data_IF_416383327519
#
_entry.id   IF_416383327519
#
_cell.length_a   1.000
_cell.length_b   1.000
_cell.length_c   1.000
_cell.angle_alpha   90.00
_cell.angle_beta   90.00
_cell.angle_gamma   90.00
#
_symmetry.space_group_name_H-M   'P 1'
#
loop_
_entity.id
_entity.type
_entity.pdbx_description
1 polymer ?
#
# COMPACT_ATOMS: atom_id res chain seq x y z
N UNK A 1 -26.40 7.75 -8.36
CA UNK A 1 -25.61 7.73 -9.05
C UNK A 1 -24.66 7.69 -8.96
N UNK A 2 -23.34 7.60 -7.86
CA UNK A 2 -21.96 8.19 -7.98
C UNK A 2 -21.43 7.57 -8.97
N UNK A 3 -21.28 9.28 -9.59
CA UNK A 3 -20.05 9.27 -10.69
C UNK A 3 -18.85 8.68 -10.65
N UNK A 4 -18.84 7.68 -11.55
CA UNK A 4 -17.45 6.76 -11.88
C UNK A 4 -16.31 7.90 -11.77
N UNK A 5 -15.93 7.60 -10.71
CA UNK A 5 -14.03 8.49 -10.74
C UNK A 5 -13.17 7.60 -11.81
N UNK A 6 -12.97 7.90 -12.56
CA UNK A 6 -11.62 7.39 -13.35
C UNK A 6 -10.39 7.49 -13.12
N UNK A 7 -10.15 8.83 -12.71
CA UNK A 7 -8.59 8.85 -12.08
C UNK A 7 -8.51 8.09 -11.06
N UNK A 8 -8.96 7.45 -10.64
CA UNK A 8 -8.72 6.62 -9.12
C UNK A 8 -8.36 5.29 -10.09
N UNK A 9 -9.12 5.04 -10.84
CA UNK A 9 -8.72 3.61 -11.73
C UNK A 9 -7.23 3.60 -12.69
N UNK A 10 -7.31 4.71 -12.67
CA UNK A 10 -5.96 5.20 -13.90
C UNK A 10 -4.64 4.96 -12.64
N UNK A 11 -4.58 5.60 -11.75
CA UNK A 11 -4.14 5.65 -10.06
C UNK A 11 -3.57 3.96 -9.77
N UNK A 12 -4.76 3.02 -9.84
CA UNK A 12 -4.65 1.74 -9.80
C UNK A 12 -3.99 1.41 -10.94
N UNK A 13 -4.16 1.48 -12.37
CA UNK A 13 -3.65 1.08 -13.07
C UNK A 13 -2.52 1.18 -13.12
N UNK A 14 -1.79 2.47 -13.38
CA UNK A 14 -0.40 2.67 -12.98
C UNK A 14 0.09 1.72 -11.98
N UNK A 15 -0.01 1.88 -10.96
CA UNK A 15 0.29 1.44 -9.62
C UNK A 15 0.59 -0.17 -9.91
N UNK A 16 -0.22 -0.84 -10.50
CA UNK A 16 0.00 -2.10 -10.72
C UNK A 16 0.58 -2.35 -12.04
N UNK A 17 0.62 -1.21 -12.97
CA UNK A 17 1.97 -1.65 -14.13
C UNK A 17 3.32 -1.60 -13.22
N UNK A 18 3.55 -0.68 -12.62
CA UNK A 18 4.67 -0.05 -11.90
C UNK A 18 5.33 -1.38 -11.20
N UNK A 19 4.16 -1.69 -10.69
CA UNK A 19 5.05 -3.53 -9.58
C UNK A 19 5.31 -4.46 -11.03
N UNK A 20 4.34 -4.77 -11.59
CA UNK A 20 4.62 -5.86 -13.32
C UNK A 20 6.36 -5.27 -13.64
N UNK A 21 6.30 -4.18 -13.93
CA UNK A 21 7.19 -3.56 -14.70
C UNK A 21 8.94 -3.51 -13.56
N UNK A 22 8.77 -3.45 -12.29
CA UNK A 22 9.82 -4.00 -11.34
C UNK A 22 10.36 -5.19 -12.11
N UNK A 23 9.32 -6.19 -11.44
CA UNK A 23 9.67 -7.80 -11.59
C UNK A 23 10.12 -7.87 -12.70
N UNK A 24 9.86 -7.54 -13.69
CA UNK A 24 10.43 -8.11 -15.19
C UNK A 24 11.66 -7.56 -15.47
N UNK A 25 12.10 -5.70 -14.80
CA UNK A 25 12.89 -5.16 -14.71
C UNK A 25 14.05 -5.99 -13.63
N UNK A 26 13.79 -6.87 -12.83
CA UNK A 26 14.71 -7.32 -12.14
C UNK A 26 14.89 -8.97 -13.22
N UNK A 27 14.11 -9.50 -13.84
CA UNK A 27 15.12 -10.44 -14.63
C UNK A 27 15.68 -9.80 -14.98
N UNK A 28 15.32 -8.99 -16.20
CA UNK A 28 16.31 -8.22 -16.69
C UNK A 28 18.03 -7.72 -16.13
N UNK A 29 17.47 -7.21 -15.04
CA UNK A 29 18.78 -6.58 -14.25
C UNK A 29 19.85 -8.52 -14.06
N UNK A 30 19.06 -9.75 -14.01
CA UNK A 30 19.61 -10.40 -13.18
C UNK A 30 20.41 -11.24 -14.68
N UNK A 31 19.34 -11.27 -15.45
CA UNK A 31 20.08 -12.16 -16.91
C UNK A 31 20.88 -11.01 -17.78
N UNK A 32 20.66 -9.78 -17.51
CA UNK A 32 21.66 -8.81 -18.60
C UNK A 32 22.08 -7.49 -18.17
N UNK A 33 22.23 -7.53 -16.77
CA UNK A 33 22.59 -6.46 -16.15
C UNK A 33 22.29 -5.21 -16.18
N UNK A 34 21.11 -5.26 -16.73
CA UNK A 34 19.97 -3.89 -16.95
C UNK A 34 20.16 -2.74 -15.33
N UNK A 35 20.07 -1.53 -15.54
CA UNK A 35 20.09 -0.40 -14.64
C UNK A 35 19.19 -0.92 -13.59
N UNK A 36 19.99 -0.91 -12.64
CA UNK A 36 19.79 -1.47 -10.94
C UNK A 36 17.81 -0.31 -10.71
N UNK A 37 18.23 0.62 -11.04
CA UNK A 37 17.24 1.73 -10.68
C UNK A 37 15.90 1.00 -10.87
N UNK A 38 15.59 0.55 -12.19
CA UNK A 38 14.09 0.05 -12.61
C UNK A 38 13.88 -0.73 -11.49
N UNK A 39 14.40 -1.70 -10.74
CA UNK A 39 13.97 -2.79 -9.64
C UNK A 39 13.46 -2.08 -8.64
N UNK A 40 13.25 -0.68 -8.28
CA UNK A 40 12.57 0.59 -7.73
C UNK A 40 11.21 0.75 -8.00
N UNK A 41 11.04 0.63 -9.12
CA UNK A 41 9.75 1.50 -9.91
C UNK A 41 8.43 0.67 -9.13
N UNK A 42 8.67 -0.59 -7.96
CA UNK A 42 7.45 -1.21 -7.49
C UNK A 42 7.07 -0.56 -6.54
N UNK A 43 8.25 -0.39 -5.61
CA UNK A 43 8.30 0.96 -4.47
C UNK A 43 7.24 1.96 -4.60
N UNK A 44 7.36 2.74 -5.34
CA UNK A 44 6.28 3.46 -5.87
C UNK A 44 4.84 3.22 -5.97
N UNK A 45 4.82 2.04 -6.94
CA UNK A 45 3.59 1.37 -7.18
C UNK A 45 2.94 1.19 -5.91
N UNK A 46 3.67 0.03 -5.23
CA UNK A 46 3.14 -0.45 -3.73
C UNK A 46 2.76 0.82 -2.83
N UNK A 47 3.10 2.04 -2.95
CA UNK A 47 2.70 3.22 -2.28
C UNK A 47 1.99 4.33 -2.34
N UNK A 48 1.68 4.26 -4.32
CA UNK A 48 0.20 4.75 -4.54
C UNK A 48 -0.90 3.81 -4.23
N UNK A 49 -0.74 2.52 -3.92
CA UNK A 49 -1.95 1.74 -3.50
C UNK A 49 -2.33 1.81 -2.27
N UNK A 50 -1.22 2.44 -1.29
CA UNK A 50 -1.40 2.43 0.04
C UNK A 50 -1.88 3.79 0.07
N UNK A 51 -1.90 4.63 -0.49
CA UNK A 51 -2.18 6.26 -0.40
C UNK A 51 -3.89 5.97 -1.32
N UNK A 52 -4.16 4.93 -2.25
CA UNK A 52 -5.61 4.85 -2.25
C UNK A 52 -5.97 4.35 -1.75
N UNK A 53 -5.66 3.14 -0.95
CA UNK A 53 -6.51 2.65 0.27
C UNK A 53 -6.74 3.46 1.41
N UNK A 54 -5.76 4.56 1.74
CA UNK A 54 -6.07 4.93 2.82
C UNK A 54 -7.19 6.06 2.45
N UNK A 55 -7.16 6.11 1.44
CA UNK A 55 -8.40 7.57 0.48
C UNK A 55 -9.76 6.94 0.26
N UNK A 56 -10.09 5.65 0.01
CA UNK A 56 -11.43 5.14 -0.43
C UNK A 56 -11.54 4.50 0.95
N UNK A 57 -10.73 3.91 2.50
CA UNK A 57 -11.59 3.46 3.59
C UNK A 57 -11.48 4.37 4.43
N UNK A 58 -10.57 5.42 4.51
CA UNK A 58 -10.89 6.52 5.23
C UNK A 58 -12.26 7.51 4.84
N UNK A 59 -12.69 7.06 3.55
CA UNK A 59 -13.81 7.76 3.25
C UNK A 59 -14.97 6.76 3.69
N UNK A 60 -14.91 5.66 3.90
CA UNK A 60 -15.92 4.68 4.20
C UNK A 60 -15.81 4.89 5.91
N UNK A 61 -15.14 5.22 6.65
CA UNK A 61 -14.63 5.70 8.03
C UNK A 61 -15.59 6.67 8.32
N UNK A 62 -15.15 7.97 7.54
CA UNK A 62 -16.24 9.27 7.78
C UNK A 62 -17.39 9.06 7.47
N UNK A 63 -17.81 8.22 6.49
CA UNK A 63 -19.44 7.83 6.22
C UNK A 63 -19.95 7.31 7.21
N UNK A 64 -19.51 6.38 7.97
CA UNK A 64 -19.86 5.60 9.24
C UNK A 64 -19.73 6.49 10.30
N UNK A 65 -18.87 7.23 10.91
CA UNK A 65 -18.80 8.36 11.31
C UNK A 65 -19.11 7.43 12.95
N UNK A 66 -19.44 8.14 13.56
CA UNK A 66 -20.12 8.11 15.17
C UNK A 66 -20.82 6.38 15.01
N UNK A 67 -21.40 6.26 14.36
CA UNK A 67 -21.90 4.89 14.10
C UNK A 67 -21.51 3.67 13.82
N UNK A 68 -19.35 3.68 13.91
CA UNK A 68 -18.79 2.27 14.30
C UNK A 68 -19.22 2.20 15.83
N UNK A 69 -19.24 3.03 16.57
CA UNK A 69 -19.74 2.46 18.11
C UNK A 69 -20.18 1.53 18.19
N UNK A 70 -21.55 1.36 17.21
CA UNK A 70 -22.12 -0.08 17.07
C UNK A 70 -21.58 -1.51 17.14
N UNK A 71 -21.53 -2.24 17.65
CA UNK A 71 -20.75 -3.69 17.30
C UNK A 71 -21.33 -4.16 15.87
N UNK A 72 -22.66 -3.76 15.81
CA UNK A 72 -23.05 -4.73 14.27
C UNK A 72 -22.69 -4.14 13.23
N UNK A 73 -22.29 -2.52 13.30
CA UNK A 73 -21.62 -1.89 11.88
C UNK A 73 -20.60 -2.19 12.07
N UNK A 74 -19.32 -1.88 12.72
CA UNK A 74 -18.05 -2.51 13.37
C UNK A 74 -17.92 -4.15 12.31
N UNK A 75 -18.87 -4.70 12.78
CA UNK A 75 -18.18 -6.51 12.19
C UNK A 75 -18.83 -6.55 10.75
N UNK A 76 -19.82 -5.46 10.39
CA UNK A 76 -20.30 -5.77 9.10
C UNK A 76 -18.88 -4.64 8.18
N UNK A 77 -18.30 -4.18 8.89
CA UNK A 77 -16.95 -3.31 8.30
C UNK A 77 -16.15 -3.79 7.81
N UNK A 78 -14.92 -5.27 9.10
CA UNK A 78 -14.69 -6.20 8.72
C UNK A 78 -15.17 -7.10 8.12
N UNK A 79 -15.90 -7.71 8.23
CA UNK A 79 -16.78 -9.19 6.89
C UNK A 79 -16.37 -8.49 5.46
N UNK A 80 -16.88 -7.16 5.35
CA UNK A 80 -17.20 -6.99 4.12
C UNK A 80 -15.58 -6.45 3.60
N UNK A 81 -14.87 -6.13 4.36
CA UNK A 81 -13.42 -6.13 3.92
C UNK A 81 -12.35 -7.72 4.00
N UNK A 82 -12.71 -8.48 5.00
CA UNK A 82 -12.26 -9.58 4.81
C UNK A 82 -12.68 -10.54 3.44
N UNK A 83 -13.88 -10.48 3.56
CA UNK A 83 -14.61 -10.87 2.15
C UNK A 83 -14.12 -10.53 0.66
N UNK A 84 -13.74 -9.36 0.83
CA UNK A 84 -12.96 -8.76 -0.44
C UNK A 84 -11.69 -8.77 -0.40
N UNK A 85 -10.65 -9.46 0.39
CA UNK A 85 -9.23 -9.22 0.44
C UNK A 85 -8.93 -10.80 0.45
N UNK A 86 -9.22 -11.29 1.52
CA UNK A 86 -8.91 -12.59 2.40
C UNK A 86 -8.99 -13.38 1.62
N UNK A 87 -10.23 -14.13 0.59
CA UNK A 87 -10.25 -15.38 -0.68
C UNK A 87 -9.67 -15.70 -1.58
N UNK A 88 -8.96 -14.30 -1.94
CA UNK A 88 -8.00 -14.39 -2.97
C UNK A 88 -6.72 -14.19 -2.21
N UNK A 89 -6.06 -13.65 -1.36
CA UNK A 89 -5.25 -13.94 -0.83
C UNK A 89 -4.81 -15.48 0.01
N UNK A 90 -5.76 -16.24 0.51
CA UNK A 90 -5.66 -17.14 0.48
C UNK A 90 -5.38 -18.18 -0.35
N UNK A 91 -6.26 -18.07 -1.63
CA UNK A 91 -5.76 -18.71 -2.80
C UNK A 91 -4.66 -18.74 -3.72
N UNK A 92 -3.85 -17.63 -3.68
CA UNK A 92 -2.59 -17.27 -3.80
C UNK A 92 -1.85 -18.11 -3.01
N UNK A 93 -2.00 -17.38 -1.80
CA UNK A 93 -1.12 -18.35 -0.64
C UNK A 93 -1.29 -20.22 -0.61
N UNK A 94 -2.10 -21.21 -1.51
CA UNK A 94 -2.39 -22.38 -1.45
C UNK A 94 -1.70 -22.75 -2.73
N UNK A 95 -1.64 -21.80 -3.77
CA UNK A 95 -1.11 -21.87 -5.13
C UNK A 95 0.29 -21.37 -4.68
N UNK A 96 0.77 -21.16 -4.37
CA UNK A 96 2.22 -21.04 -4.16
C UNK A 96 3.19 -22.18 -2.85
N UNK A 97 2.11 -22.67 -2.22
CA UNK A 97 2.68 -24.04 -1.22
C UNK A 97 2.52 -24.73 -2.78
N UNK A 98 1.61 -25.18 -3.24
CA UNK A 98 1.64 -26.20 -4.47
C UNK A 98 2.58 -25.73 -5.53
N UNK A 99 2.96 -24.74 -5.94
CA UNK A 99 4.14 -24.15 -6.87
C UNK A 99 4.99 -24.88 -6.01
N UNK A 100 5.98 -24.70 -4.56
CA UNK A 100 6.93 -24.75 -3.72
C UNK A 100 7.31 -26.32 -3.88
N UNK A 101 5.84 -27.23 -4.01
CA UNK A 101 5.96 -28.47 -3.75
C UNK A 101 6.39 -29.44 -4.83
N UNK A 102 6.03 -28.81 -6.00
CA UNK A 102 5.90 -29.62 -7.41
C UNK A 102 7.23 -29.20 -7.85
N UNK A 103 8.08 -27.57 -7.78
CA UNK A 103 9.17 -27.47 -8.79
C UNK A 103 10.15 -26.77 -7.63
N UNK A 104 10.00 -26.14 -6.51
CA UNK A 104 10.64 -25.75 -5.74
C UNK A 104 11.57 -26.70 -4.91
N UNK A 105 10.68 -27.90 -4.39
CA UNK A 105 11.27 -28.80 -3.39
C UNK A 105 12.12 -29.56 -4.36
N UNK A 106 12.41 -30.35 -5.32
CA UNK A 106 13.23 -30.39 -6.20
C UNK A 106 14.57 -30.08 -6.55
N UNK A 107 14.69 -28.52 -6.44
CA UNK A 107 15.48 -27.80 -6.53
C UNK A 107 16.01 -27.30 -4.64
N UNK A 108 15.91 -28.12 -3.72
CA UNK A 108 16.55 -28.01 -2.47
C UNK A 108 16.31 -26.88 -1.77
N UNK A 109 15.11 -25.66 -2.44
CA UNK A 109 14.91 -24.85 -1.30
C UNK A 109 14.35 -25.45 -0.37
N UNK A 110 14.47 -24.66 0.97
CA UNK A 110 13.95 -24.51 2.43
C UNK A 110 12.39 -24.77 2.38
N UNK A 111 12.00 -25.55 3.14
CA UNK A 111 10.19 -26.03 3.55
C UNK A 111 9.81 -24.67 4.29
N UNK A 112 8.55 -24.04 3.60
CA UNK A 112 7.73 -22.90 3.60
C UNK A 112 6.79 -23.60 5.15
N UNK A 113 6.35 -24.53 5.23
CA UNK A 113 5.53 -25.04 5.94
C UNK A 113 5.63 -24.64 7.90
N UNK A 114 6.51 -24.33 8.23
CA UNK A 114 7.22 -23.90 9.21
C UNK A 114 6.84 -22.00 9.60
N UNK A 115 6.60 -21.84 8.47
CA UNK A 115 6.42 -20.14 8.27
C UNK A 115 5.03 -20.23 7.90
N UNK A 116 4.27 -21.27 7.75
CA UNK A 116 3.11 -20.92 6.91
C UNK A 116 2.02 -20.16 7.93
N UNK A 117 2.22 -20.52 9.44
CA UNK A 117 0.96 -19.54 10.05
C UNK A 117 1.65 -18.43 10.15
N UNK A 118 2.91 -17.71 9.96
CA UNK A 118 3.02 -16.58 10.07
C UNK A 118 2.19 -16.19 8.54
N UNK A 119 2.15 -16.57 7.81
CA UNK A 119 1.66 -16.35 6.47
C UNK A 119 -0.18 -15.84 6.22
N UNK A 120 -0.76 -17.03 7.38
CA UNK A 120 -2.29 -17.29 7.75
C UNK A 120 -2.43 -15.90 8.83
N UNK A 121 -1.95 -15.47 9.58
CA UNK A 121 -2.11 -14.30 10.62
C UNK A 121 -1.45 -13.07 10.04
N UNK A 122 -0.61 -13.00 8.81
CA UNK A 122 -0.29 -11.66 8.12
C UNK A 122 0.95 -11.12 8.82
N UNK A 123 1.63 -12.16 9.73
CA UNK A 123 2.53 -11.93 10.53
C UNK A 123 4.66 -12.23 10.06
N UNK A 124 4.06 -12.34 8.78
CA UNK A 124 5.95 -12.60 7.99
C UNK A 124 6.87 -11.50 8.20
N UNK A 125 6.54 -10.56 8.03
CA UNK A 125 7.16 -8.94 8.17
C UNK A 125 7.04 -8.38 8.83
N UNK A 126 6.95 -8.90 10.13
CA UNK A 126 6.34 -8.04 11.58
C UNK A 126 7.98 -7.46 11.92
N UNK A 127 8.78 -8.32 12.08
CA UNK A 127 10.01 -8.34 12.33
C UNK A 127 11.30 -8.31 11.53
N UNK A 128 10.94 -7.67 10.35
CA UNK A 128 12.03 -7.75 9.46
C UNK A 128 12.70 -8.94 8.97
N UNK A 129 12.16 -9.73 9.33
CA UNK A 129 12.40 -11.45 8.80
C UNK A 129 12.46 -11.44 7.44
N UNK A 130 13.58 -12.26 6.54
CA UNK A 130 13.36 -12.06 5.17
C UNK A 130 12.19 -13.04 4.88
N UNK A 131 10.90 -12.97 4.54
CA UNK A 131 10.03 -13.29 3.63
C UNK A 131 10.47 -13.83 2.09
N UNK A 132 11.20 -14.87 1.85
CA UNK A 132 11.10 -15.37 0.79
C UNK A 132 10.47 -16.20 0.63
N UNK A 133 9.01 -16.89 0.93
CA UNK A 133 8.06 -17.55 0.42
C UNK A 133 7.48 -16.18 0.33
N UNK A 134 6.56 -16.56 -0.92
CA UNK A 134 5.28 -15.47 -1.20
C UNK A 134 5.65 -14.33 -0.88
N UNK A 135 7.02 -13.29 -1.87
CA UNK A 135 7.31 -12.60 -1.13
C UNK A 135 6.58 -11.02 -1.04
N UNK A 136 5.97 -10.95 -2.18
CA UNK A 136 5.10 -10.22 -2.47
C UNK A 136 3.57 -9.89 -1.62
N UNK A 137 3.44 -10.63 -0.72
CA UNK A 137 2.45 -10.55 0.79
C UNK A 137 3.20 -9.84 1.58
N UNK A 138 4.23 -9.47 1.36
CA UNK A 138 4.50 -8.16 2.33
C UNK A 138 3.31 -7.07 2.71
N UNK A 139 3.35 -6.70 1.64
CA UNK A 139 2.21 -5.20 1.39
C UNK A 139 0.64 -5.70 1.98
N UNK A 140 0.35 -6.29 1.82
CA UNK A 140 -1.57 -7.34 2.24
C UNK A 140 -1.27 -7.26 3.71
N UNK A 141 -0.08 -7.78 4.29
CA UNK A 141 -0.04 -7.19 6.07
C UNK A 141 0.15 -6.39 6.26
N UNK A 142 0.93 -5.28 5.69
CA UNK A 142 0.37 -3.57 5.74
C UNK A 142 -0.63 -3.43 6.05
N UNK A 143 -1.48 -3.88 4.95
CA UNK A 143 -3.18 -3.39 4.56
C UNK A 143 -3.83 -3.78 6.03
N UNK A 144 -3.62 -5.52 6.25
CA UNK A 144 -4.99 -6.05 6.83
C UNK A 144 -4.49 -5.57 8.47
N UNK A 145 -3.21 -5.76 8.84
CA UNK A 145 -2.91 -4.91 10.16
C UNK A 145 -3.35 -3.27 10.38
N UNK A 146 -3.18 -2.37 9.16
CA UNK A 146 -4.32 -1.24 9.04
C UNK A 146 -5.66 -1.47 9.17
N UNK A 147 -5.97 -2.25 8.58
CA UNK A 147 -7.65 -2.65 8.37
C UNK A 147 -8.15 -3.16 9.70
N UNK A 148 -7.67 -3.86 10.17
CA UNK A 148 -7.61 -4.00 11.83
C UNK A 148 -7.38 -3.32 12.20
N UNK A 149 -6.45 -3.09 13.17
CA UNK A 149 -5.87 -1.74 14.29
C UNK A 149 -6.77 -0.29 13.88
N UNK A 150 -6.59 0.26 12.73
CA UNK A 150 -7.33 1.21 12.69
C UNK A 150 -9.11 1.78 12.84
N UNK A 151 -9.58 0.78 12.96
CA UNK A 151 -10.65 1.50 13.06
C UNK A 151 -11.24 0.86 14.65
N UNK A 152 -10.33 -0.87 14.92
CA UNK A 152 -10.25 -1.13 15.88
C UNK A 152 -10.44 0.14 17.03
N UNK A 153 -9.25 1.01 16.73
CA UNK A 153 -9.02 2.24 17.69
C UNK A 153 -10.34 3.24 17.41
N UNK A 154 -10.84 2.99 16.52
CA UNK A 154 -12.13 4.07 15.97
C UNK A 154 -13.16 3.91 17.09
N UNK A 155 -13.44 2.18 17.06
CA UNK A 155 -14.73 1.63 17.95
C UNK A 155 -14.50 1.65 19.29
N UNK A 156 -13.07 1.38 19.63
CA UNK A 156 -12.68 1.35 21.18
C UNK A 156 -12.97 2.90 21.72
N UNK A 157 -12.34 3.60 21.01
CA UNK A 157 -12.40 5.17 21.83
C UNK A 157 -13.85 5.41 21.69
N UNK A 158 -14.83 5.50 21.18
CA UNK A 158 -15.80 5.98 20.52
C UNK A 158 -16.99 5.28 21.49
N UNK A 159 -16.69 4.02 21.67
CA UNK A 159 -17.72 2.83 23.04
C UNK A 159 -17.18 3.04 24.33
N UNK A 160 -15.73 2.86 24.67
CA UNK A 160 -15.25 2.39 26.22
C UNK A 160 -15.24 4.26 26.36
N UNK A 161 -13.67 4.83 25.37
CA UNK A 161 -14.07 6.42 25.88
C UNK A 161 -14.21 7.38 25.63
N UNK A 162 -15.46 6.91 25.35
CA UNK A 162 -16.85 8.03 24.43
C UNK A 162 -15.65 9.41 24.00
N UNK A 163 -14.77 9.59 23.22
CA UNK A 163 -14.06 10.27 22.49
C UNK A 163 -14.84 11.06 20.89
N UNK A 164 -15.35 12.02 20.63
CA UNK A 164 -15.94 12.65 19.80
C UNK A 164 -15.11 12.49 18.32
N UNK A 165 -15.62 11.22 17.64
CA UNK A 165 -15.63 10.83 16.83
C UNK A 165 -14.30 11.42 15.59
N UNK A 166 -14.79 12.91 15.25
CA UNK A 166 -13.59 13.76 14.55
C UNK A 166 -12.28 14.00 15.62
N UNK A 167 -11.92 13.96 16.84
CA UNK A 167 -11.02 14.16 17.21
C UNK A 167 -10.15 12.68 17.49
N UNK A 168 -10.77 11.83 17.69
CA UNK A 168 -10.20 10.83 17.61
C UNK A 168 -9.62 10.09 16.18
N UNK A 169 -10.31 10.23 14.92
CA UNK A 169 -9.89 9.94 13.75
C UNK A 169 -8.69 10.74 13.60
N UNK A 170 -8.60 11.96 13.88
CA UNK A 170 -7.33 13.14 13.38
C UNK A 170 -6.27 12.30 14.80
N UNK A 171 -6.63 11.77 15.93
CA UNK A 171 -5.46 11.67 17.12
C UNK A 171 -5.13 10.26 16.58
N UNK A 172 -5.44 9.34 16.26
CA UNK A 172 -5.45 7.92 15.51
C UNK A 172 -4.36 8.02 14.07
N UNK A 173 -5.19 9.20 13.43
CA UNK A 173 -4.15 9.27 12.09
C UNK A 173 -2.49 9.91 12.39
N UNK A 174 -3.16 10.92 13.42
CA UNK A 174 -1.69 11.19 13.84
C UNK A 174 -0.64 10.16 14.15
N UNK A 175 -1.18 9.17 15.45
CA UNK A 175 -0.53 8.82 15.36
C UNK A 175 -0.03 7.20 14.45
N UNK A 176 -0.96 6.85 13.61
CA UNK A 176 -0.45 6.29 12.20
C UNK A 176 0.53 6.59 11.58
N UNK A 177 1.00 8.01 11.40
CA UNK A 177 1.67 8.64 11.00
C UNK A 177 2.91 8.83 11.86
N UNK A 178 2.72 9.49 12.76
CA UNK A 178 4.03 10.10 13.86
C UNK A 178 5.02 8.51 14.19
N UNK A 179 4.22 7.44 14.60
CA UNK A 179 4.90 6.51 15.00
C UNK A 179 5.98 5.24 14.53
N UNK A 180 5.26 5.43 13.15
CA UNK A 180 6.24 4.50 12.04
C UNK A 180 7.08 5.28 11.95
N UNK A 181 7.21 7.21 11.51
CA UNK A 181 8.73 7.90 11.47
C UNK A 181 9.90 7.78 12.69
N UNK A 182 8.93 7.99 14.32
CA UNK A 182 9.66 7.39 15.46
C UNK A 182 10.58 5.90 15.29
N UNK A 183 9.70 4.92 15.24
CA UNK A 183 10.10 3.57 14.92
C UNK A 183 11.57 3.52 14.15
N UNK A 184 11.34 4.24 12.69
CA UNK A 184 12.67 3.90 11.78
C UNK A 184 13.50 5.10 12.21
N UNK A 185 13.22 6.33 13.42
CA UNK A 185 14.14 7.16 13.81
C UNK A 185 15.28 6.39 14.73
N UNK A 186 14.11 5.11 15.67
CA UNK A 186 15.04 4.69 16.79
C UNK A 186 15.76 3.26 16.02
N UNK A 187 15.42 2.90 15.10
CA UNK A 187 15.97 1.68 14.70
C UNK A 187 17.53 1.74 14.04
N UNK A 188 18.12 0.99 14.81
CA UNK A 188 19.52 1.19 14.40
C UNK A 188 20.08 -0.18 13.33
N UNK A 189 18.97 -0.20 12.54
CA UNK A 189 19.20 -1.84 11.91
C UNK A 189 20.40 -2.07 10.85
N UNK A 190 21.19 -2.84 10.77
CA UNK A 190 22.27 -2.53 9.86
C UNK A 190 22.09 -3.13 8.38
N UNK A 191 20.47 -3.57 8.51
CA UNK A 191 19.68 -4.22 7.18
C UNK A 191 19.42 -3.18 6.17
N UNK A 192 19.51 -3.59 4.62
CA UNK A 192 19.02 -2.73 3.61
C UNK A 192 17.91 -1.89 4.10
N UNK A 193 17.53 -1.27 3.56
CA UNK A 193 16.49 0.09 3.42
C UNK A 193 15.34 -0.91 3.05
N UNK A 194 15.26 -1.45 2.03
CA UNK A 194 14.37 -2.43 1.06
C UNK A 194 13.38 -3.20 2.01
N UNK A 195 14.38 -4.18 2.75
CA UNK A 195 14.22 -4.90 3.45
C UNK A 195 13.65 -5.07 5.09
N UNK A 196 14.62 -4.32 5.80
CA UNK A 196 14.81 -3.60 6.88
C UNK A 196 13.52 -2.72 7.29
N UNK A 197 13.38 -1.76 6.32
CA UNK A 197 12.60 -0.79 6.58
C UNK A 197 11.15 -0.73 5.53
N UNK A 198 11.31 -0.46 4.60
CA UNK A 198 10.08 -0.46 3.50
C UNK A 198 9.02 -1.51 3.37
N UNK A 199 9.86 -2.73 3.70
CA UNK A 199 8.51 -3.98 3.62
C UNK A 199 8.27 -4.36 5.23
N UNK A 200 8.18 -4.06 6.66
CA UNK A 200 8.63 -4.11 7.96
C UNK A 200 6.85 -3.51 8.10
N UNK A 201 5.91 -4.45 8.56
CA UNK A 201 4.20 -3.72 8.95
C UNK A 201 4.72 -2.31 10.20
N UNK A 202 5.17 -2.64 10.72
CA UNK A 202 5.39 -1.09 12.07
C UNK A 202 6.06 0.08 11.72
N UNK A 203 7.18 -0.17 10.43
CA UNK A 203 6.74 1.06 9.45
C UNK A 203 6.30 1.73 8.61
N UNK A 204 5.49 1.10 8.33
CA UNK A 204 4.40 1.44 7.00
C UNK A 204 3.06 1.68 7.10
N UNK A 205 2.13 1.61 8.12
CA UNK A 205 1.21 2.12 8.42
C UNK A 205 0.60 4.03 8.20
N UNK A 206 2.18 5.15 8.30
CA UNK A 206 2.14 5.92 7.52
C UNK A 206 1.51 6.35 6.21
N UNK A 207 1.66 5.18 5.44
CA UNK A 207 1.96 5.24 4.06
C UNK A 207 0.21 5.34 3.43
N UNK A 208 -0.48 4.32 4.52
CA UNK A 208 -2.47 4.35 4.34
C UNK A 208 -2.84 5.37 5.14
N UNK A 209 -2.18 5.67 6.16
CA UNK A 209 -2.71 6.78 7.43
C UNK A 209 -2.78 8.08 6.55
N UNK A 210 -1.80 8.76 6.19
CA UNK A 210 -1.73 9.68 5.30
C UNK A 210 -2.90 9.71 3.76
N UNK A 211 -3.06 9.02 3.33
CA UNK A 211 -4.53 8.40 2.68
C UNK A 211 -5.22 8.97 3.28
N UNK A 212 -5.80 8.62 4.51
CA UNK A 212 -7.06 9.09 5.52
C UNK A 212 -7.10 10.60 5.94
N UNK A 213 -5.82 11.06 5.89
CA UNK A 213 -5.97 12.61 6.24
C UNK A 213 -6.49 13.71 4.89
N UNK A 214 -5.60 13.02 3.14
CA UNK A 214 -5.92 13.52 2.40
C UNK A 214 -7.77 13.42 2.26
N UNK A 215 -8.41 12.16 2.21
CA UNK A 215 -10.12 12.09 2.34
C UNK A 215 -10.79 12.86 3.23
N UNK A 216 -10.19 13.37 4.14
CA UNK A 216 -10.60 14.29 5.29
C UNK A 216 -10.36 15.75 4.79
N UNK A 217 -9.20 16.13 4.44
CA UNK A 217 -9.10 17.19 3.67
C UNK A 217 -10.21 17.29 2.59
N UNK A 218 -9.99 16.53 1.33
CA UNK A 218 -11.06 16.65 0.66
C UNK A 218 -12.55 17.09 0.61
N UNK A 219 -13.34 16.30 2.09
CA UNK A 219 -14.26 16.71 2.44
C UNK A 219 -14.47 17.57 3.38
N UNK A 220 -13.60 18.48 3.86
CA UNK A 220 -13.25 19.61 4.57
C UNK A 220 -13.16 20.93 3.42
N UNK A 221 -12.18 20.77 2.67
CA UNK A 221 -12.19 21.75 1.85
C UNK A 221 -12.09 21.29 -0.22
N UNK A 222 -13.55 20.77 -0.37
CA UNK A 222 -13.67 20.49 -1.93
C UNK A 222 -13.19 21.58 -2.68
N UNK A 223 -13.55 23.42 -2.55
CA UNK A 223 -13.28 24.02 -3.48
C UNK A 223 -11.60 23.67 -4.02
N UNK A 224 -10.78 24.43 -2.43
CA UNK A 224 -9.49 23.67 -2.28
C UNK A 224 -8.93 22.89 -3.22
N UNK A 225 -9.51 22.06 -2.89
CA UNK A 225 -9.02 20.43 -3.43
C UNK A 225 -9.06 20.77 -4.84
N UNK A 226 -10.17 20.96 -5.21
CA UNK A 226 -10.58 21.01 -7.10
C UNK A 226 -9.37 22.33 -7.64
N UNK A 227 -9.54 23.44 -6.90
CA UNK A 227 -8.44 24.50 -7.48
C UNK A 227 -6.99 23.49 -7.71
N UNK A 228 -6.06 23.18 -6.19
CA UNK A 228 -4.85 22.43 -6.58
C UNK A 228 -5.25 20.95 -7.45
N UNK A 229 -5.88 20.85 -8.17
CA UNK A 229 -5.84 19.23 -8.81
C UNK A 229 -4.25 19.08 -9.92
N UNK A 230 -4.23 20.23 -10.21
CA UNK A 230 -3.50 20.08 -11.47
C UNK A 230 -2.00 20.69 -10.60
N UNK A 231 -1.62 21.65 -9.64
CA UNK A 231 -0.71 21.86 -8.62
C UNK A 231 0.05 20.44 -8.26
N UNK A 232 -0.65 20.27 -7.62
CA UNK A 232 -0.53 19.42 -7.00
C UNK A 232 -0.24 17.86 -7.33
N UNK A 233 -1.16 17.56 -8.97
CA UNK A 233 -0.34 16.54 -9.93
C UNK A 233 0.73 17.01 -10.21
N UNK A 234 1.64 17.69 -10.50
CA UNK A 234 2.87 18.54 -11.52
C UNK A 234 3.87 18.12 -9.72
N UNK A 235 3.58 18.65 -8.77
CA UNK A 235 3.93 18.46 -7.92
C UNK A 235 4.04 16.72 -7.28
N UNK A 236 3.44 16.17 -7.19
CA UNK A 236 3.21 14.80 -6.47
C UNK A 236 4.16 13.91 -7.89
N UNK A 237 3.75 14.02 -8.78
CA UNK A 237 4.81 13.70 -10.08
C UNK A 237 6.19 14.30 -9.60
N UNK A 238 6.86 15.51 -9.31
CA UNK A 238 8.17 15.78 -9.24
C UNK A 238 8.63 14.97 -7.78
N UNK A 239 7.92 14.87 -6.88
CA UNK A 239 8.51 14.61 -5.96
C UNK A 239 8.41 12.87 -6.48
N UNK A 240 8.11 12.40 -6.75
CA UNK A 240 7.97 10.82 -7.19
C UNK A 240 9.23 10.74 -8.00
N UNK A 241 9.32 11.37 -8.86
CA UNK A 241 10.25 11.03 -9.95
C UNK A 241 11.60 11.56 -9.02
N UNK A 242 11.38 12.37 -8.33
CA UNK A 242 12.95 12.90 -7.71
C UNK A 242 13.53 11.76 -6.49
N UNK A 243 12.23 11.18 -5.69
CA UNK A 243 12.26 9.98 -5.07
C UNK A 243 12.95 8.94 -5.65
N UNK A 244 12.08 8.51 -7.07
CA UNK A 244 13.00 7.12 -7.73
C UNK A 244 14.47 7.78 -8.44
N UNK A 245 14.70 8.74 -8.96
CA UNK A 245 15.94 8.84 -9.03
C UNK A 245 17.00 8.65 -7.96
N UNK A 246 16.51 9.28 -6.45
CA UNK A 246 17.75 9.08 -5.33
C UNK A 246 17.62 7.82 -4.75
N UNK A 247 16.48 7.18 -5.16
CA UNK A 247 16.19 5.47 -4.70
C UNK A 247 17.62 4.83 -6.01
N UNK A 248 17.66 5.03 -7.16
CA UNK A 248 18.68 4.36 -7.96
C UNK A 248 20.00 5.16 -7.94
N UNK A 249 20.08 6.04 -7.76
CA UNK A 249 21.76 6.81 -7.42
C UNK A 249 22.07 7.31 -6.11
N UNK A 250 21.44 7.40 -5.39
CA UNK A 250 21.84 7.66 -3.83
C UNK A 250 22.16 6.32 -3.16
N UNK A 251 22.57 6.93 -1.82
CA UNK A 251 22.79 5.79 -0.90
C UNK A 251 21.29 5.53 0.61
N UNK A 252 20.44 4.61 0.15
CA UNK A 252 19.46 5.23 0.84
C UNK A 252 19.88 4.30 2.33
N UNK A 253 20.52 3.02 2.01
CA UNK A 253 21.15 2.35 3.03
C UNK A 253 22.19 2.54 4.08
N UNK A 254 22.70 3.32 3.95
CA UNK A 254 24.09 4.40 4.78
C UNK A 254 23.20 5.11 4.82
N UNK A 255 21.92 6.10 4.57
CA UNK A 255 21.75 7.26 5.29
C UNK A 255 20.48 7.07 6.25
N UNK A 256 21.02 7.71 7.26
CA UNK A 256 20.06 7.45 8.64
C UNK A 256 18.56 8.74 8.16
N UNK A 257 18.80 9.70 7.49
CA UNK A 257 17.87 10.79 6.79
C UNK A 257 16.95 9.80 5.90
N UNK A 258 17.51 9.46 4.89
CA UNK A 258 16.76 8.37 3.81
C UNK A 258 15.78 7.36 4.19
N UNK A 259 16.70 6.47 5.47
CA UNK A 259 15.68 5.84 6.36
C UNK A 259 14.47 6.20 6.71
N UNK A 260 14.76 7.10 7.78
CA UNK A 260 13.57 7.33 8.15
C UNK A 260 12.60 8.46 6.96
N UNK A 261 13.12 9.20 6.63
CA UNK A 261 11.79 10.28 5.73
C UNK A 261 11.52 10.00 4.06
N UNK A 262 12.62 8.95 3.58
CA UNK A 262 12.41 8.73 2.11
C UNK A 262 10.54 8.22 2.12
N UNK A 263 10.13 7.12 2.81
CA UNK A 263 8.92 6.86 2.90
C UNK A 263 7.70 7.16 3.00
N UNK A 264 7.99 8.75 3.66
CA UNK A 264 7.54 9.45 4.08
C UNK A 264 6.84 10.44 2.87
N UNK A 265 8.17 10.83 2.37
CA UNK A 265 8.13 11.86 1.11
C UNK A 265 7.61 10.53 0.13
N UNK A 266 8.14 9.83 -0.37
CA UNK A 266 6.89 8.67 -1.57
C UNK A 266 5.92 9.12 -1.29
N UNK A 267 5.18 8.94 0.04
CA UNK A 267 4.11 8.78 0.68
C UNK A 267 2.97 9.78 0.05
N UNK A 268 3.86 11.21 0.47
CA UNK A 268 3.58 12.41 0.06
C UNK A 268 2.95 12.86 -1.01
N UNK A 269 4.42 12.57 -1.79
CA UNK A 269 4.42 12.46 -3.80
C UNK A 269 3.18 11.69 -3.86
N UNK A 270 2.63 10.83 -3.55
CA UNK A 270 1.75 9.68 -4.13
C UNK A 270 0.14 10.13 -3.44
N UNK A 271 0.15 11.13 -2.39
CA UNK A 271 -1.24 12.10 -1.88
C UNK A 271 -1.26 12.72 -2.71
N UNK A 272 -0.22 13.82 -3.34
CA UNK A 272 -0.23 15.22 -4.23
C UNK A 272 -1.06 14.28 -5.49
N UNK A 273 -1.00 13.33 -6.01
CA UNK A 273 -1.71 12.40 -7.05
C UNK A 273 -3.29 12.66 -6.73
N UNK A 274 -3.44 12.64 -5.55
CA UNK A 274 -5.48 12.68 -5.03
C UNK A 274 -6.31 13.58 -5.71
N UNK A 275 -5.75 14.81 -5.65
CA UNK A 275 -6.76 15.75 -5.79
C UNK A 275 -7.07 15.57 -7.59
N UNK A 276 -6.32 15.41 -8.23
CA UNK A 276 -6.51 14.82 -9.80
C UNK A 276 -7.43 13.89 -9.69
N UNK A 277 -6.85 12.88 -9.41
CA UNK A 277 -7.53 11.62 -9.36
C UNK A 277 -8.87 11.62 -9.12
N UNK A 278 -8.79 12.04 -7.76
CA UNK A 278 -10.50 11.88 -7.24
C UNK A 278 -11.52 13.25 -7.96
N UNK A 279 -11.31 13.65 -8.80
CA UNK A 279 -11.81 15.32 -9.48
C UNK A 279 -11.79 14.46 -10.86
N UNK A 280 -11.28 14.05 -11.66
CA UNK A 280 -11.50 13.24 -12.83
C UNK A 280 -11.91 11.98 -13.13
N UNK A 281 -13.45 12.71 -13.46
CA UNK A 281 -14.62 11.71 -14.38
C UNK A 281 -14.55 11.29 -15.49
N UNK A 282 -13.59 11.72 -16.40
CA UNK A 282 -13.03 11.13 -17.76
C UNK A 282 -11.67 11.42 -18.50
N UNK A 283 -11.39 9.93 -18.85
CA UNK A 283 -10.01 9.59 -19.06
C UNK A 283 -9.73 9.73 -21.01
N UNK A 284 -10.19 10.79 -21.78
CA UNK A 284 -10.67 10.82 -22.96
C UNK A 284 -11.91 9.62 -23.40
N UNK A 285 -11.20 8.90 -24.52
CA UNK A 285 -12.18 8.23 -25.56
C UNK A 285 -12.77 6.82 -25.04
N UNK A 286 -13.26 5.79 -25.30
CA UNK A 286 -13.64 4.62 -24.76
C UNK A 286 -12.70 3.98 -24.77
N UNK A 287 -12.00 3.58 -25.97
CA UNK A 287 -10.67 3.16 -26.25
C UNK A 287 -9.43 3.02 -25.06
N UNK A 288 -9.50 4.54 -24.04
CA UNK A 288 -8.63 4.02 -23.13
C UNK A 288 -9.21 3.77 -22.24
N UNK A 289 -10.45 4.47 -21.78
CA UNK A 289 -11.02 3.81 -20.27
C UNK A 289 -11.45 2.81 -20.31
N UNK A 290 -11.43 2.11 -21.16
CA UNK A 290 -11.90 0.35 -21.04
C UNK A 290 -10.39 -0.70 -20.54
N UNK A 291 -9.81 -0.30 -21.39
CA UNK A 291 -8.08 -1.31 -20.94
C UNK A 291 -7.63 -0.23 -19.06
N UNK A 292 -7.81 0.37 -18.94
CA UNK A 292 -7.51 1.11 -17.67
C UNK A 292 -8.57 0.96 -16.81
N UNK A 293 -9.69 0.89 -17.19
CA UNK A 293 -10.59 -0.19 -16.17
C UNK A 293 -10.49 -1.48 -16.07
N UNK A 294 -10.16 -1.84 -17.19
CA UNK A 294 -9.61 -3.80 -17.21
C UNK A 294 -8.42 -4.19 -15.71
N UNK A 295 -7.26 -3.14 -16.34
CA UNK A 295 -6.48 -3.31 -15.08
C UNK A 295 -6.89 -2.90 -14.19
N UNK A 296 -7.20 -2.06 -13.55
CA UNK A 296 -7.34 -1.55 -12.56
C UNK A 296 -8.28 -2.29 -11.85
N UNK A 297 -9.53 -2.93 -12.54
CA UNK A 297 -10.31 -3.83 -11.73
C UNK A 297 -9.71 -5.40 -11.46
N UNK A 298 -8.79 -5.87 -12.12
CA UNK A 298 -7.55 -7.09 -12.10
C UNK A 298 -6.50 -6.42 -11.18
N UNK A 299 -6.12 -5.68 -10.50
CA UNK A 299 -5.13 -4.85 -10.14
C UNK A 299 -4.56 -5.93 -8.87
N UNK A 300 -5.40 -6.30 -7.75
CA UNK A 300 -5.20 -6.91 -7.27
C UNK A 300 -4.98 -8.41 -7.04
N UNK A 301 -5.47 -9.26 -8.27
CA UNK A 301 -4.85 -10.21 -8.97
C UNK A 301 -3.48 -10.61 -9.72
N UNK A 302 -3.57 -9.74 -10.60
CA UNK A 302 -2.13 -9.11 -10.85
C UNK A 302 -1.10 -8.84 -10.32
N UNK A 303 -1.13 -8.23 -9.15
CA UNK A 303 -0.28 -8.21 -7.69
C UNK A 303 0.14 -9.39 -7.06
N UNK A 304 -1.05 -10.42 -6.90
CA UNK A 304 -0.57 -11.63 -6.43
C UNK A 304 0.55 -12.52 -6.81
N UNK A 305 -0.14 -12.74 -8.32
CA UNK A 305 0.39 -13.93 -9.37
C UNK A 305 1.73 -13.55 -9.84
N UNK A 306 2.14 -11.77 -9.82
CA UNK A 306 2.97 -11.55 -10.49
C UNK A 306 4.59 -11.90 -10.58
N UNK A 307 4.80 -11.98 -9.14
CA UNK A 307 6.52 -12.85 -8.88
C UNK A 307 6.47 -14.57 -8.82
N UNK A 308 5.15 -15.06 -9.04
CA UNK A 308 5.26 -16.78 -9.61
C UNK A 308 5.67 -16.61 -10.87
N UNK A 309 5.51 -15.66 -12.00
CA UNK A 309 5.96 -15.68 -13.30
C UNK A 309 7.05 -15.08 -13.57
N UNK A 310 7.78 -14.70 -12.52
CA UNK A 310 9.35 -14.23 -12.12
C UNK A 310 10.59 -15.03 -11.43
N UNK A 311 9.85 -15.83 -11.32
CA UNK A 311 10.54 -16.95 -10.54
C UNK A 311 10.62 -18.34 -11.49
N UNK A 312 10.12 -18.42 -12.03
CA UNK A 312 10.24 -20.33 -13.50
C UNK A 312 11.26 -19.87 -14.20
#
# INVERSE_FOLDING_TARGET
MHKKVHGLDLMRAVAIALVVFQHGALFFYLCYGSPVIWTKAGTIGVTLFFALSGFLIGGLLLDLGPSLSEPGVAARFWVRRALRTLPNYYLFLLINVGFWWVFQKARGLPDPAPLLPRYVFFLQNFTGQRAWFFAESWSLSVEEWFYLLFPLGLFLGLRLLRIPFKRLYWALTAVMIGLPVLLRAATLSPEDWERGITKVVLYRPDSIAIGLAAVALFRRFPQAWARLRLPSLAAGIAVLAASFAYMGIGDPDHSTAARVFLPLVVNLGSVLLLPWASTCTSLGGRAFAVPVRAVARWSYSLYLVNLMASTT
#
